data_IF_454382953687
#
_entry.id   IF_454382953687
#
_cell.length_a   1.000
_cell.length_b   1.000
_cell.length_c   1.000
_cell.angle_alpha   90.00
_cell.angle_beta   90.00
_cell.angle_gamma   90.00
#
_symmetry.space_group_name_H-M   'P 1'
#
loop_
_entity.id
_entity.type
_entity.pdbx_description
1 polymer ?
#
# COMPACT_ATOMS: atom_id res chain seq x y z
N UNK A 1 4.69 4.97 40.69
CA UNK A 1 3.44 5.22 39.80
C UNK A 1 4.31 5.24 38.38
N UNK A 2 3.93 3.89 37.78
CA UNK A 2 4.06 4.09 36.19
C UNK A 2 2.58 4.99 35.42
N UNK A 3 3.21 5.52 34.74
CA UNK A 3 1.88 5.91 33.78
C UNK A 3 1.45 4.92 33.27
N UNK A 4 0.04 4.58 33.23
CA UNK A 4 -0.17 3.23 31.87
C UNK A 4 0.25 3.50 30.86
N UNK A 5 0.83 1.97 30.53
CA UNK A 5 0.74 1.89 28.87
C UNK A 5 -0.31 2.01 28.28
N UNK A 6 -0.58 3.46 27.43
CA UNK A 6 -1.65 2.93 26.56
C UNK A 6 -1.08 1.61 25.54
N UNK A 7 -1.64 0.93 25.14
CA UNK A 7 -1.59 -0.28 24.22
C UNK A 7 -2.33 0.33 23.38
N UNK A 8 -1.13 0.67 21.68
CA UNK A 8 -1.62 0.96 20.63
C UNK A 8 -2.72 0.44 19.71
N UNK A 9 -3.67 -0.40 20.40
CA UNK A 9 -4.63 -0.91 19.67
C UNK A 9 -5.48 0.19 19.81
N UNK A 10 -5.51 1.10 19.58
CA UNK A 10 -5.95 2.42 19.86
C UNK A 10 -6.05 3.52 18.51
N UNK A 11 -5.38 2.64 17.43
CA UNK A 11 -4.91 3.26 16.31
C UNK A 11 -6.10 3.40 15.00
N UNK A 12 -6.96 2.46 15.28
CA UNK A 12 -7.72 2.38 14.05
C UNK A 12 -9.12 2.74 14.70
N UNK A 13 -9.47 4.01 14.60
CA UNK A 13 -10.89 4.28 15.41
C UNK A 13 -11.90 3.09 14.59
N UNK A 14 -12.92 2.56 14.95
CA UNK A 14 -13.82 1.50 14.61
C UNK A 14 -14.85 1.97 13.02
N UNK A 15 -13.96 3.82 13.16
CA UNK A 15 -14.52 4.42 11.25
C UNK A 15 -13.42 4.16 10.15
N UNK A 16 -12.32 4.43 10.64
CA UNK A 16 -11.21 4.67 9.57
C UNK A 16 -11.16 3.49 8.75
N UNK A 17 -11.21 2.45 8.94
CA UNK A 17 -11.58 1.06 8.27
C UNK A 17 -12.16 0.82 7.11
N UNK A 18 -13.69 1.67 7.40
CA UNK A 18 -14.19 1.94 6.30
C UNK A 18 -14.25 2.92 5.56
N UNK A 19 -13.32 4.06 5.70
CA UNK A 19 -12.50 5.33 4.88
C UNK A 19 -11.56 4.53 4.16
N UNK A 20 -10.94 3.76 4.88
CA UNK A 20 -9.70 3.28 3.96
C UNK A 20 -10.25 2.93 2.48
N UNK A 21 -11.00 1.65 2.44
CA UNK A 21 -12.04 0.71 1.93
C UNK A 21 -12.23 1.50 0.64
N UNK A 22 -12.98 2.67 0.83
CA UNK A 22 -13.90 3.47 0.10
C UNK A 22 -12.77 4.41 -0.69
N UNK A 23 -11.63 5.01 -0.04
CA UNK A 23 -10.31 5.62 -1.10
C UNK A 23 -10.12 4.19 -1.78
N UNK A 24 -9.25 3.31 -1.25
CA UNK A 24 -8.47 2.06 -1.92
C UNK A 24 -9.89 1.75 -3.65
N UNK A 25 -11.04 1.71 -3.59
CA UNK A 25 -12.48 1.45 -4.38
C UNK A 25 -12.24 2.39 -4.98
N UNK A 26 -12.32 3.45 -4.72
CA UNK A 26 -11.98 5.40 -5.14
C UNK A 26 -10.84 5.05 -6.10
N UNK A 27 -10.00 4.60 -6.11
CA UNK A 27 -8.59 4.65 -6.55
C UNK A 27 -8.55 3.53 -7.88
N UNK A 28 -8.94 2.19 -7.29
CA UNK A 28 -9.33 1.60 -8.22
C UNK A 28 -9.88 1.54 -9.66
N UNK A 29 -11.51 2.03 -9.07
CA UNK A 29 -12.10 2.73 -10.01
C UNK A 29 -11.71 3.86 -11.15
N UNK A 30 -11.16 4.68 -10.41
CA UNK A 30 -10.69 5.70 -11.24
C UNK A 30 -9.34 5.29 -12.56
N UNK A 31 -8.63 4.69 -11.76
CA UNK A 31 -7.83 3.92 -12.68
C UNK A 31 -8.12 3.12 -13.64
N UNK A 32 -9.19 1.82 -13.46
CA UNK A 32 -9.90 1.70 -14.23
C UNK A 32 -10.45 2.55 -15.50
N UNK A 33 -11.35 3.73 -14.82
CA UNK A 33 -11.73 4.30 -16.04
C UNK A 33 -11.06 5.58 -16.83
N UNK A 34 -9.98 6.11 -16.28
CA UNK A 34 -8.58 6.58 -16.62
C UNK A 34 -8.45 6.12 -17.79
N UNK A 35 -7.66 4.68 -17.38
CA UNK A 35 -7.12 3.44 -18.25
C UNK A 35 -7.91 3.34 -19.63
N UNK A 36 -9.42 3.15 -19.15
CA UNK A 36 -10.21 2.75 -20.44
C UNK A 36 -10.42 3.93 -21.46
N UNK A 37 -10.07 4.95 -21.04
CA UNK A 37 -9.94 6.03 -21.82
C UNK A 37 -9.44 6.96 -22.32
N UNK A 38 -7.79 6.25 -22.02
CA UNK A 38 -6.54 6.64 -22.72
C UNK A 38 -6.48 5.50 -23.66
N UNK A 39 -7.27 4.34 -23.20
CA UNK A 39 -7.17 3.07 -24.43
C UNK A 39 -8.27 3.50 -25.38
N UNK A 40 -9.60 4.14 -24.93
CA UNK A 40 -10.37 4.52 -26.42
C UNK A 40 -9.78 5.84 -27.00
N UNK A 41 -9.07 6.58 -26.62
CA UNK A 41 -7.92 7.57 -27.55
C UNK A 41 -6.72 6.83 -28.00
N UNK A 42 -6.19 6.02 -27.80
CA UNK A 42 -5.42 5.40 -28.80
C UNK A 42 -3.96 5.71 -28.13
N UNK A 43 -4.00 5.75 -27.07
CA UNK A 43 -3.11 5.85 -25.92
C UNK A 43 -2.57 4.89 -24.83
N UNK A 44 -2.92 3.15 -25.81
CA UNK A 44 -2.21 1.89 -24.78
C UNK A 44 -1.16 1.69 -24.22
N UNK A 45 0.40 2.65 -24.81
CA UNK A 45 0.95 2.12 -24.80
C UNK A 45 1.96 3.33 -24.02
N UNK A 46 1.01 4.70 -23.92
CA UNK A 46 1.94 5.63 -23.19
C UNK A 46 2.33 5.59 -22.24
N UNK A 47 3.75 5.82 -21.94
CA UNK A 47 4.14 5.90 -20.82
C UNK A 47 3.71 6.12 -20.13
N UNK A 48 3.49 7.40 -20.19
CA UNK A 48 3.12 8.71 -19.06
C UNK A 48 1.38 8.03 -18.41
N UNK A 49 0.86 7.55 -19.78
CA UNK A 49 -0.53 6.87 -18.92
C UNK A 49 -0.36 5.76 -18.18
N UNK A 50 0.39 4.90 -18.01
CA UNK A 50 0.55 4.03 -17.48
C UNK A 50 1.37 4.22 -16.17
N UNK A 51 2.32 4.97 -16.22
CA UNK A 51 2.25 5.65 -15.03
C UNK A 51 1.57 6.59 -13.59
N UNK A 52 0.64 7.11 -14.33
CA UNK A 52 -0.42 7.92 -14.12
C UNK A 52 -1.68 6.61 -13.53
N UNK A 53 -1.72 5.70 -14.39
CA UNK A 53 -2.57 4.67 -14.16
C UNK A 53 -2.62 3.98 -13.02
N UNK A 54 -1.19 3.56 -13.00
CA UNK A 54 -0.53 2.38 -11.90
C UNK A 54 -0.39 3.70 -10.24
N UNK A 55 -0.17 4.96 -10.58
CA UNK A 55 -0.02 5.65 -9.51
C UNK A 55 -1.72 5.75 -8.74
N UNK A 56 -2.74 5.90 -9.98
CA UNK A 56 -3.93 5.71 -9.12
C UNK A 56 -4.59 4.61 -8.69
N UNK A 57 -4.52 3.15 -9.29
CA UNK A 57 -4.64 2.32 -9.13
C UNK A 57 -3.77 1.38 -7.94
N UNK A 58 -2.76 1.72 -7.67
CA UNK A 58 -1.52 1.28 -6.81
C UNK A 58 -2.04 2.16 -5.82
N UNK A 59 -1.97 2.98 -5.35
CA UNK A 59 -1.51 4.43 -4.91
C UNK A 59 -2.67 5.15 -4.09
N UNK A 60 -3.48 4.86 -5.07
CA UNK A 60 -4.91 6.05 -4.72
C UNK A 60 -5.38 5.97 -3.55
N UNK A 61 -5.52 4.73 -1.99
CA UNK A 61 -5.56 5.40 -0.92
C UNK A 61 -4.91 6.53 -0.69
N UNK A 62 -3.43 6.05 -0.79
CA UNK A 62 -2.62 7.05 -0.11
C UNK A 62 -2.85 8.27 -0.67
N UNK A 63 -2.79 8.78 -1.74
CA UNK A 63 -3.07 9.81 -2.65
C UNK A 63 -4.14 10.45 -1.99
N UNK A 64 -5.15 10.04 -1.66
CA UNK A 64 -6.34 10.71 -1.32
C UNK A 64 -6.67 11.13 0.01
N UNK A 65 -6.08 9.94 1.23
CA UNK A 65 -5.95 10.29 2.17
C UNK A 65 -4.63 11.27 2.55
N UNK A 66 -3.35 11.33 1.76
CA UNK A 66 -2.93 12.29 1.70
C UNK A 66 -3.20 13.81 1.48
N UNK A 67 -4.60 13.78 0.33
CA UNK A 67 -4.55 14.75 -0.14
C UNK A 67 -6.36 15.55 0.74
N UNK A 68 -6.97 14.85 1.67
CA UNK A 68 -8.02 14.84 2.88
C UNK A 68 -6.88 15.82 3.56
N UNK A 69 -5.85 14.42 4.35
CA UNK A 69 -5.21 15.70 5.59
C UNK A 69 -4.38 16.50 5.49
N UNK A 70 -4.27 16.98 3.50
CA UNK A 70 -3.61 18.31 3.55
C UNK A 70 -4.85 18.82 3.70
N UNK A 71 -6.09 19.05 2.97
CA UNK A 71 -7.38 19.63 3.15
C UNK A 71 -7.80 19.99 4.59
N UNK A 72 -7.29 19.00 5.30
CA UNK A 72 -8.15 19.16 6.80
C UNK A 72 -7.13 19.96 7.46
N UNK A 73 -6.15 20.20 6.99
CA UNK A 73 -4.84 21.09 7.51
C UNK A 73 -5.09 22.68 7.09
N UNK A 74 -5.34 23.04 5.74
CA UNK A 74 -5.96 24.42 5.46
C UNK A 74 -7.04 24.58 6.03
N UNK A 75 -8.07 23.87 6.81
CA UNK A 75 -9.06 23.97 7.61
C UNK A 75 -8.64 24.12 8.94
N UNK A 76 -7.65 23.51 9.66
CA UNK A 76 -7.39 23.42 10.99
C UNK A 76 -5.38 23.75 10.91
N UNK A 77 -5.16 24.91 11.12
CA UNK A 77 -3.46 25.02 11.38
C UNK A 77 -3.01 24.56 12.39
N UNK A 78 -2.56 23.19 12.59
CA UNK A 78 -2.02 22.84 14.06
C UNK A 78 -0.55 21.67 13.05
N UNK A 79 0.69 21.99 13.36
CA UNK A 79 1.38 20.84 13.09
C UNK A 79 2.33 20.30 13.56
N UNK A 80 2.27 19.02 13.50
CA UNK A 80 3.40 18.41 14.01
C UNK A 80 3.53 16.43 13.62
N UNK A 81 2.45 15.64 14.33
CA UNK A 81 2.21 14.73 13.46
C UNK A 81 1.62 14.16 12.15
N UNK A 82 0.83 15.16 11.92
CA UNK A 82 0.53 14.57 9.87
C UNK A 82 1.50 14.67 9.39
N UNK A 83 2.38 15.94 9.65
CA UNK A 83 2.98 16.06 8.75
C UNK A 83 4.35 14.92 8.76
N UNK A 84 4.70 14.46 9.66
CA UNK A 84 5.41 13.44 9.56
C UNK A 84 4.93 11.92 8.50
N UNK A 85 3.65 11.90 8.80
CA UNK A 85 3.14 11.08 8.37
C UNK A 85 2.65 11.31 6.59
N UNK A 86 2.39 12.44 6.25
CA UNK A 86 2.13 12.57 4.81
C UNK A 86 3.62 12.93 4.00
N UNK A 87 4.62 13.01 4.66
CA UNK A 87 5.93 12.95 4.64
C UNK A 87 6.64 11.36 3.78
N UNK A 88 6.11 10.63 4.95
CA UNK A 88 6.45 9.41 4.41
C UNK A 88 5.33 8.53 3.73
N UNK A 89 3.98 9.33 3.70
CA UNK A 89 3.06 8.34 2.19
C UNK A 89 3.43 9.06 1.46
N UNK A 90 4.24 10.47 1.04
CA UNK A 90 4.51 11.24 -0.16
C UNK A 90 5.93 10.59 -0.53
N UNK A 91 7.01 10.00 0.27
CA UNK A 91 8.27 8.92 -0.19
C UNK A 91 7.89 7.91 -0.25
N UNK A 92 6.70 7.24 0.19
CA UNK A 92 6.24 6.12 -0.24
C UNK A 92 6.08 6.02 -1.82
N UNK A 93 5.30 7.03 -2.24
CA UNK A 93 4.48 7.16 -3.38
C UNK A 93 6.15 7.20 -4.55
N UNK A 94 6.98 8.43 -3.98
CA UNK A 94 7.79 8.08 -5.15
C UNK A 94 8.75 6.73 -5.42
N UNK A 95 8.98 6.42 -4.70
CA UNK A 95 9.85 5.34 -4.62
C UNK A 95 9.52 4.56 -5.99
N UNK A 96 8.16 4.07 -5.96
CA UNK A 96 7.66 3.21 -7.36
C UNK A 96 7.52 3.90 -8.69
N UNK A 97 7.65 5.62 -8.54
CA UNK A 97 7.80 6.14 -9.40
C UNK A 97 9.08 6.66 -10.45
N UNK A 98 10.54 6.38 -9.24
CA UNK A 98 11.72 6.40 -9.58
C UNK A 98 12.68 5.24 -10.46
N UNK A 99 11.63 4.10 -9.78
CA UNK A 99 11.69 2.91 -10.49
C UNK A 99 11.22 2.00 -11.43
N UNK A 100 10.08 3.35 -12.03
CA UNK A 100 9.57 3.01 -13.25
C UNK A 100 10.21 3.54 -13.97
N UNK A 101 10.36 4.73 -13.60
CA UNK A 101 11.23 5.98 -15.32
C UNK A 101 12.64 5.49 -15.21
N UNK A 102 13.65 4.91 -14.10
CA UNK A 102 15.00 4.35 -14.10
C UNK A 102 14.73 2.96 -14.77
N UNK A 103 13.81 2.09 -15.05
CA UNK A 103 13.90 1.12 -15.64
C UNK A 103 13.35 1.62 -17.45
N UNK A 104 12.55 2.10 -17.10
CA UNK A 104 12.08 2.80 -18.92
C UNK A 104 13.39 3.10 -19.19
N UNK A 105 14.15 4.34 -18.60
CA UNK A 105 15.72 4.54 -19.11
C UNK A 105 16.31 3.66 -19.39
N UNK A 106 16.55 2.66 -18.30
CA UNK A 106 17.59 1.69 -18.90
C UNK A 106 17.13 0.50 -19.62
N UNK A 107 15.97 0.82 -20.56
CA UNK A 107 15.30 0.08 -21.76
C UNK A 107 15.02 -1.16 -20.89
N UNK A 108 14.21 -1.38 -19.88
CA UNK A 108 13.61 -2.31 -19.47
C UNK A 108 12.67 -2.51 -20.19
N UNK A 109 12.19 -3.71 -20.80
CA UNK A 109 10.89 -4.24 -21.31
C UNK A 109 9.35 -3.92 -20.16
N UNK A 110 9.45 -3.02 -19.69
CA UNK A 110 8.29 -2.90 -18.70
C UNK A 110 6.63 -3.54 -19.00
N UNK A 111 6.50 -4.49 -20.05
CA UNK A 111 5.26 -5.45 -20.75
C UNK A 111 5.73 -6.58 -20.51
N UNK A 112 7.25 -7.08 -20.50
CA UNK A 112 7.69 -8.58 -20.58
C UNK A 112 7.96 -8.91 -19.00
N UNK A 113 8.27 -10.08 -19.13
CA UNK A 113 9.35 -10.81 -17.62
C UNK A 113 10.31 -9.64 -16.54
N UNK A 114 10.83 -8.98 -17.75
CA UNK A 114 11.70 -8.03 -17.11
C UNK A 114 10.98 -6.69 -15.94
N UNK A 115 10.10 -6.62 -16.52
CA UNK A 115 8.89 -5.67 -15.81
C UNK A 115 8.08 -5.65 -14.99
N UNK A 116 8.29 -6.87 -14.21
CA UNK A 116 7.30 -7.96 -13.34
C UNK A 116 7.16 -7.26 -12.15
N UNK A 117 8.23 -6.32 -11.44
CA UNK A 117 9.12 -6.06 -10.65
C UNK A 117 7.72 -4.04 -10.50
N UNK A 118 7.94 -3.69 -11.52
CA UNK A 118 6.67 -2.73 -11.35
C UNK A 118 5.89 -2.62 -10.85
N UNK A 119 4.81 -3.21 -11.35
CA UNK A 119 3.39 -3.20 -10.81
C UNK A 119 3.58 -3.26 -9.46
N UNK A 120 4.65 -4.36 -8.56
CA UNK A 120 4.58 -4.93 -7.53
C UNK A 120 4.66 -3.56 -6.47
N UNK A 121 5.88 -2.99 -7.10
CA UNK A 121 5.91 -1.45 -5.92
C UNK A 121 4.90 -0.95 -5.92
N UNK A 122 4.22 -0.36 -6.99
CA UNK A 122 2.93 0.50 -6.82
C UNK A 122 2.18 0.29 -6.25
N UNK A 123 1.68 -1.50 -5.94
CA UNK A 123 0.92 -2.07 -5.36
C UNK A 123 1.51 -2.18 -3.66
N UNK A 124 2.31 -2.09 -3.71
CA UNK A 124 2.77 -2.96 -2.46
C UNK A 124 3.88 -2.25 -1.29
N UNK A 125 3.92 -0.37 -1.99
CA UNK A 125 5.02 0.50 -1.25
C UNK A 125 4.58 0.41 0.31
N UNK A 126 3.56 0.43 0.02
CA UNK A 126 2.53 0.93 1.59
C UNK A 126 2.94 -0.18 2.38
N UNK A 127 2.46 -1.81 2.22
CA UNK A 127 2.84 -2.65 2.81
C UNK A 127 4.17 -2.71 3.13
N UNK A 128 5.18 -2.50 2.29
CA UNK A 128 6.58 -2.79 2.79
C UNK A 128 6.94 -1.86 3.70
N UNK A 129 6.26 -0.69 3.58
CA UNK A 129 6.83 0.79 4.23
C UNK A 129 6.13 0.26 6.25
N UNK A 130 4.91 -0.32 5.86
CA UNK A 130 4.21 -0.55 7.27
C UNK A 130 4.97 -1.65 7.98
N UNK A 131 5.38 -2.64 7.39
CA UNK A 131 6.31 -3.58 7.39
C UNK A 131 7.50 -3.82 8.21
N UNK A 132 8.31 -2.78 7.78
CA UNK A 132 9.51 -2.01 7.97
C UNK A 132 9.58 -1.32 9.46
N UNK A 133 8.58 0.18 9.32
CA UNK A 133 8.30 0.64 10.69
C UNK A 133 7.79 0.25 11.52
N UNK A 134 7.00 -1.07 11.21
CA UNK A 134 6.12 -1.73 12.60
C UNK A 134 7.88 -2.64 13.47
N UNK A 135 8.62 -3.23 12.33
CA UNK A 135 10.02 -3.80 12.89
C UNK A 135 10.72 -3.00 13.45
N UNK A 136 10.93 -2.03 12.99
CA UNK A 136 11.50 -1.16 13.91
C UNK A 136 10.91 -0.43 15.23
N UNK A 137 9.67 -0.08 15.17
CA UNK A 137 8.92 0.07 16.16
C UNK A 137 8.81 -1.21 17.49
N UNK A 138 8.79 -2.45 17.45
CA UNK A 138 8.67 -3.47 17.97
C UNK A 138 10.19 -4.03 18.45
N UNK A 139 11.42 -3.26 17.35
CA UNK A 139 12.49 -3.49 17.58
C UNK A 139 13.13 -2.67 18.93
N UNK A 140 12.19 -1.25 19.11
CA UNK A 140 12.47 -0.10 19.84
C UNK A 140 12.03 -0.57 21.48
N UNK A 141 10.65 -1.55 21.52
CA UNK A 141 10.10 -1.89 22.49
C UNK A 141 10.51 -3.01 22.93
N UNK A 142 11.56 -3.82 22.47
CA UNK A 142 12.15 -5.04 22.70
C UNK A 142 13.65 -4.81 23.44
N UNK A 143 14.20 -6.00 24.26
CA UNK A 143 15.33 -6.03 24.62
C UNK A 143 16.33 -6.43 24.06
N UNK A 144 15.92 -7.44 22.97
CA UNK A 144 16.77 -7.81 21.99
C UNK A 144 15.91 -8.25 20.95
N UNK A 145 17.27 -8.54 19.65
CA UNK A 145 16.20 -8.61 18.11
C UNK A 145 15.34 -9.65 18.17
N UNK A 146 15.68 -11.01 19.00
CA UNK A 146 15.25 -12.18 18.96
C UNK A 146 13.86 -12.24 19.31
N UNK A 147 13.17 -11.53 20.61
CA UNK A 147 12.07 -11.01 21.17
C UNK A 147 11.48 -9.90 20.14
N UNK A 148 11.78 -9.23 19.79
CA UNK A 148 11.23 -8.57 18.61
C UNK A 148 11.09 -9.03 17.60
N UNK A 149 11.48 -10.21 17.03
CA UNK A 149 11.36 -10.50 15.87
C UNK A 149 10.32 -12.12 16.35
N UNK A 150 10.22 -12.58 17.63
CA UNK A 150 9.36 -13.87 18.05
C UNK A 150 8.36 -12.48 17.99
N UNK A 151 7.67 -11.69 18.25
CA UNK A 151 6.81 -10.49 18.17
C UNK A 151 6.35 -10.32 17.32
N UNK A 152 7.26 -10.23 16.10
CA UNK A 152 6.98 -9.29 14.87
C UNK A 152 6.10 -11.09 13.84
N UNK A 153 6.65 -11.96 14.10
CA UNK A 153 6.34 -13.33 14.00
C UNK A 153 4.95 -14.02 14.17
N UNK A 154 4.34 -13.50 15.62
CA UNK A 154 3.28 -13.65 16.56
C UNK A 154 2.27 -12.50 15.68
N UNK A 155 2.78 -11.28 15.34
CA UNK A 155 1.83 -10.09 15.33
C UNK A 155 0.86 -10.53 13.44
N UNK A 156 -0.41 -10.38 13.64
CA UNK A 156 -1.07 -10.77 12.93
C UNK A 156 -0.92 -9.96 11.70
N UNK A 157 -1.04 -9.08 11.52
CA UNK A 157 -1.30 -7.77 10.24
C UNK A 157 0.78 -8.13 10.33
N UNK A 158 1.26 -7.88 10.79
CA UNK A 158 2.88 -8.05 10.15
C UNK A 158 3.17 -9.54 9.49
N UNK A 159 2.52 -10.21 10.13
CA UNK A 159 2.62 -11.96 9.09
C UNK A 159 1.98 -11.66 7.92
N UNK A 160 0.46 -10.83 8.22
CA UNK A 160 0.22 -11.08 6.45
C UNK A 160 0.59 -9.96 5.44
N UNK A 161 1.08 -8.98 5.70
CA UNK A 161 1.84 -8.04 5.27
C UNK A 161 3.05 -8.53 4.63
N UNK A 162 4.15 -9.39 5.58
CA UNK A 162 4.86 -9.97 4.99
C UNK A 162 4.72 -11.01 3.65
N UNK A 163 3.86 -11.84 4.36
CA UNK A 163 3.29 -12.74 3.04
C UNK A 163 3.25 -12.26 1.90
N UNK A 164 2.02 -11.19 1.62
CA UNK A 164 1.69 -10.65 0.53
C UNK A 164 2.83 -9.94 0.07
N UNK A 165 3.78 -9.29 1.01
CA UNK A 165 5.04 -8.72 0.15
C UNK A 165 5.81 -10.11 -0.53
N UNK A 166 5.52 -11.35 -0.56
CA UNK A 166 6.81 -12.37 -0.92
C UNK A 166 5.84 -12.83 -1.94
N UNK A 167 4.16 -13.43 -1.65
CA UNK A 167 3.00 -14.05 -2.86
C UNK A 167 3.06 -12.98 -4.11
N UNK A 168 2.74 -11.48 -3.53
CA UNK A 168 2.24 -10.54 -4.84
C UNK A 168 3.37 -10.94 -5.57
N UNK A 169 4.87 -10.41 -5.99
CA UNK A 169 5.93 -10.22 -6.77
C UNK A 169 5.60 -11.60 -7.59
N UNK A 170 5.47 -12.83 -6.75
CA UNK A 170 5.82 -14.49 -7.42
C UNK A 170 4.61 -14.43 -8.03
N UNK A 171 3.26 -14.19 -7.77
CA UNK A 171 2.13 -14.44 -9.00
C UNK A 171 1.83 -13.29 -10.00
N UNK A 172 3.00 -12.03 -9.88
CA UNK A 172 3.34 -11.17 -11.20
C UNK A 172 4.28 -11.98 -11.82
N UNK A 173 4.86 -12.62 -11.39
CA UNK A 173 6.45 -12.74 -12.12
C UNK A 173 5.49 -14.44 -12.75
N UNK A 174 4.91 -15.20 -12.00
CA UNK A 174 4.30 -16.23 -12.90
C UNK A 174 3.40 -16.19 -14.13
N UNK A 175 2.57 -14.90 -13.69
CA UNK A 175 1.80 -14.06 -14.81
C UNK A 175 2.04 -13.86 -16.16
N UNK A 176 3.63 -13.44 -15.83
CA UNK A 176 4.38 -12.56 -17.00
C UNK A 176 5.18 -13.63 -17.58
N UNK A 177 5.17 -14.97 -17.04
CA UNK A 177 5.97 -16.27 -17.52
C UNK A 177 4.73 -17.23 -18.38
N UNK A 178 3.80 -16.72 -18.16
CA UNK A 178 2.07 -17.90 -18.31
C UNK A 178 1.96 -16.43 -19.47
N UNK A 179 2.32 -15.79 -20.18
CA UNK A 179 2.25 -14.61 -21.40
C UNK A 179 1.19 -13.65 -21.07
N UNK A 180 0.90 -13.40 -20.10
CA UNK A 180 0.29 -11.88 -19.52
C UNK A 180 1.36 -10.63 -19.56
N UNK A 181 0.64 -9.67 -20.21
CA UNK A 181 1.23 -8.61 -20.84
C UNK A 181 0.33 -7.30 -20.57
N UNK A 182 0.47 -6.33 -19.75
CA UNK A 182 -0.02 -5.06 -19.98
C UNK A 182 0.24 -4.50 -20.76
N UNK A 183 -0.42 -4.50 -22.07
CA UNK A 183 -0.06 -3.77 -23.34
C UNK A 183 -0.77 -2.24 -23.48
N UNK A 184 -1.79 -2.61 -22.13
CA UNK A 184 -2.57 -1.56 -22.82
C UNK A 184 -3.42 -0.87 -21.56
N UNK A 185 -3.65 0.35 -21.05
CA UNK A 185 -4.02 0.93 -19.59
C UNK A 185 -4.74 0.43 -18.66
N UNK A 186 -6.09 0.01 -19.17
CA UNK A 186 -6.75 -0.65 -18.51
C UNK A 186 -6.42 -1.93 -17.71
N UNK A 187 -5.92 -3.24 -19.22
CA UNK A 187 -4.59 -4.40 -18.53
C UNK A 187 -3.56 -3.87 -17.37
N UNK A 188 -2.66 -2.49 -17.51
CA UNK A 188 -2.14 -1.77 -16.52
C UNK A 188 -3.27 -1.62 -15.46
N UNK A 189 -4.01 -1.17 -15.21
CA UNK A 189 -4.88 -0.81 -14.01
C UNK A 189 -4.82 -2.15 -13.67
N UNK A 190 -6.00 -2.96 -13.95
CA UNK A 190 -6.16 -4.36 -13.94
C UNK A 190 -5.30 -5.13 -12.68
N UNK A 191 -4.14 -5.16 -13.30
CA UNK A 191 -2.67 -5.54 -12.92
C UNK A 191 -2.57 -5.11 -11.36
N UNK A 192 -2.30 -3.65 -10.98
CA UNK A 192 -2.20 -2.95 -10.34
C UNK A 192 -3.28 -3.31 -8.96
N UNK A 193 -4.57 -3.22 -9.54
CA UNK A 193 -5.24 -3.74 -8.81
C UNK A 193 -5.25 -5.10 -7.76
N UNK A 194 -5.06 -5.72 -8.85
CA UNK A 194 -4.79 -7.55 -8.41
C UNK A 194 -3.39 -7.52 -7.23
N UNK A 195 -2.83 -6.90 -8.16
CA UNK A 195 -1.27 -6.52 -6.89
C UNK A 195 -1.77 -5.92 -5.85
N UNK A 196 -2.62 -5.11 -5.64
CA UNK A 196 -2.95 -4.29 -4.72
C UNK A 196 -3.55 -4.85 -3.44
N UNK A 197 -3.17 -5.31 -2.41
CA UNK A 197 -3.89 -6.43 -1.72
C UNK A 197 -3.55 -6.00 -0.40
N UNK A 198 -3.18 -4.15 -0.20
CA UNK A 198 -2.91 -3.69 1.00
C UNK A 198 -3.73 -3.50 2.32
N UNK A 199 -5.27 -4.05 1.76
CA UNK A 199 -6.58 -3.91 2.41
C UNK A 199 -6.76 -5.26 3.68
N UNK A 200 -5.40 -6.24 2.95
CA UNK A 200 -5.87 -7.52 3.41
C UNK A 200 -5.22 -7.91 4.92
N UNK A 201 -4.17 -6.74 5.60
CA UNK A 201 -3.67 -6.89 6.59
C UNK A 201 -4.24 -6.24 7.53
N UNK A 202 -5.01 -5.15 7.56
CA UNK A 202 -6.20 -4.21 8.44
C UNK A 202 -7.16 -4.79 8.16
N UNK A 203 -7.87 -5.45 7.42
CA UNK A 203 -8.82 -6.68 7.71
C UNK A 203 -8.76 -7.66 8.84
N UNK A 204 -7.73 -8.09 8.78
CA UNK A 204 -7.12 -9.46 9.66
C UNK A 204 -6.83 -8.95 10.85
N UNK A 205 -6.38 -7.46 11.18
CA UNK A 205 -6.55 -6.74 12.28
C UNK A 205 -7.51 -6.89 13.20
N UNK A 206 -8.58 -5.96 12.28
CA UNK A 206 -10.25 -6.16 12.75
C UNK A 206 -11.50 -6.88 13.14
N UNK A 207 -10.86 -8.16 12.09
CA UNK A 207 -11.59 -9.77 12.40
C UNK A 207 -10.74 -10.38 13.56
N UNK A 208 -9.64 -9.91 14.08
CA UNK A 208 -9.11 -10.58 15.38
C UNK A 208 -9.28 -10.38 16.67
N UNK A 209 -9.94 -8.53 16.59
CA UNK A 209 -10.41 -7.88 17.40
C UNK A 209 -11.78 -8.17 17.86
N UNK A 210 -12.60 -8.43 16.79
CA UNK A 210 -13.95 -8.96 16.78
C UNK A 210 -13.94 -10.47 17.06
N UNK A 211 -12.95 -11.37 17.32
CA UNK A 211 -12.89 -12.46 18.06
C UNK A 211 -12.41 -12.62 19.17
N UNK A 212 -12.14 -11.25 19.81
CA UNK A 212 -11.68 -10.84 21.08
C UNK A 212 -12.83 -10.24 21.87
N UNK A 213 -14.01 -10.98 21.83
CA UNK A 213 -14.79 -10.14 22.83
C UNK A 213 -14.75 -10.92 24.16
N UNK A 214 -14.31 -9.80 25.42
CA UNK A 214 -14.10 -10.31 26.66
C UNK A 214 -12.60 -9.77 26.97
N UNK A 215 -12.21 -8.65 27.02
CA UNK A 215 -11.44 -8.05 28.67
C UNK A 215 -12.11 -6.39 28.53
N UNK A 216 -13.29 -6.64 29.12
CA UNK A 216 -13.75 -4.53 29.50
C UNK A 216 -14.51 -5.30 30.75
N UNK A 217 -13.70 -4.93 31.70
CA UNK A 217 -14.41 -4.74 33.05
C UNK A 217 -14.82 -5.95 34.16
N UNK A 218 -13.33 -6.16 34.90
CA UNK A 218 -13.83 -6.35 36.54
C UNK A 218 -13.77 -4.81 37.09
#
# INVERSE_FOLDING_TARGET
MHPPKKDETELAEPGEFGELVKFTITGWAGGLAFGFVLDALGFQRSPWGQWLVRTLSGEGESLLEGLYAIRQRMARATGSLAEAYGWGKLLGIAVPWVIDLASRLAGVDVYGVSGFYIPFFYAMSDQIGGNLSGLVFLRRQSPSWSTALGRYFTHPVMVAGLILIVLVPVGLLAARLAGWSPTTQTKTALETIVANLCWVPPLLGWLGERRRPGTDLD
#
